data_IF_612911747385
#
_entry.id   IF_612911747385
#
_cell.length_a   1.000
_cell.length_b   1.000
_cell.length_c   1.000
_cell.angle_alpha   90.00
_cell.angle_beta   90.00
_cell.angle_gamma   90.00
#
_symmetry.space_group_name_H-M   'P 1'
#
loop_
_entity.id
_entity.type
_entity.pdbx_description
1 polymer ?
2 branched ?
3 non-polymer ?
4 non-polymer ?
5 water ?
#
# COMPACT_ATOMS: atom_id res chain seq x y z
N UNK A 18 23.93 -13.76 29.21
CA UNK A 18 23.90 -12.46 28.58
C UNK A 18 23.04 -12.42 27.33
N UNK A 19 21.85 -11.85 27.45
CA UNK A 19 20.94 -11.73 26.32
C UNK A 19 21.52 -10.87 25.21
N UNK A 20 21.24 -11.27 23.97
CA UNK A 20 21.52 -10.41 22.82
C UNK A 20 20.29 -9.60 22.50
N UNK A 21 20.48 -8.34 22.14
CA UNK A 21 19.39 -7.48 21.78
C UNK A 21 19.12 -7.58 20.28
N UNK A 22 17.86 -7.80 19.95
CA UNK A 22 17.39 -7.79 18.57
C UNK A 22 16.44 -6.60 18.47
N UNK A 23 16.75 -5.66 17.56
CA UNK A 23 15.96 -4.45 17.38
C UNK A 23 15.03 -4.65 16.17
N UNK A 24 13.76 -4.44 16.42
CA UNK A 24 12.68 -4.73 15.46
C UNK A 24 11.86 -3.48 15.22
N UNK A 25 11.59 -3.19 13.95
CA UNK A 25 10.90 -1.98 13.55
C UNK A 25 9.59 -2.28 12.83
N UNK A 26 8.51 -1.65 13.29
CA UNK A 26 7.21 -1.74 12.66
C UNK A 26 6.28 -0.64 13.09
N UNK A 27 5.07 -0.61 12.54
CA UNK A 27 4.20 0.55 12.74
C UNK A 27 3.62 0.61 14.14
N UNK A 28 3.22 1.81 14.52
CA UNK A 28 2.64 2.06 15.82
C UNK A 28 1.53 1.08 16.18
N UNK A 29 0.67 0.79 15.22
CA UNK A 29 -0.49 -0.08 15.47
C UNK A 29 -0.10 -1.49 15.90
N UNK A 30 1.06 -1.95 15.46
CA UNK A 30 1.56 -3.27 15.80
C UNK A 30 2.28 -3.26 17.14
N UNK A 31 2.50 -2.07 17.70
CA UNK A 31 3.20 -1.95 18.99
C UNK A 31 2.28 -1.42 20.08
N UNK A 32 1.02 -1.22 19.74
CA UNK A 32 -0.01 -0.63 20.63
C UNK A 32 -0.73 -1.72 21.40
N UNK A 33 -0.61 -1.69 22.72
CA UNK A 33 -1.22 -2.72 23.55
C UNK A 33 -2.73 -2.75 23.38
N UNK A 34 -3.32 -1.60 23.07
CA UNK A 34 -4.74 -1.50 22.86
C UNK A 34 -5.21 -2.27 21.65
N UNK A 35 -4.27 -2.57 20.74
CA UNK A 35 -4.54 -3.35 19.54
C UNK A 35 -3.82 -4.72 19.60
N UNK A 36 -3.48 -5.15 20.80
CA UNK A 36 -2.90 -6.47 21.00
C UNK A 36 -1.39 -6.55 20.75
N UNK A 37 -0.79 -5.40 20.47
CA UNK A 37 0.64 -5.25 20.19
C UNK A 37 1.19 -6.44 19.43
N UNK A 38 0.64 -6.66 18.24
CA UNK A 38 0.99 -7.85 17.45
C UNK A 38 2.47 -8.09 17.35
N UNK A 39 3.26 -7.07 17.03
CA UNK A 39 4.69 -7.31 16.77
C UNK A 39 5.42 -7.76 18.04
N UNK A 40 5.10 -7.18 19.19
CA UNK A 40 5.68 -7.61 20.46
C UNK A 40 5.23 -9.03 20.79
N UNK A 41 3.95 -9.26 20.63
CA UNK A 41 3.33 -10.57 20.91
C UNK A 41 4.02 -11.67 20.09
N UNK A 42 4.23 -11.40 18.80
CA UNK A 42 4.87 -12.39 17.96
C UNK A 42 6.39 -12.56 18.22
N UNK A 43 7.10 -11.47 18.51
CA UNK A 43 8.49 -11.59 18.91
C UNK A 43 8.60 -12.43 20.19
N UNK A 44 7.72 -12.22 21.14
CA UNK A 44 7.78 -13.01 22.37
C UNK A 44 7.46 -14.47 22.08
N UNK A 45 6.50 -14.72 21.19
CA UNK A 45 6.20 -16.10 20.81
C UNK A 45 7.40 -16.77 20.14
N UNK A 46 8.08 -16.03 19.26
CA UNK A 46 9.28 -16.52 18.63
C UNK A 46 10.33 -16.93 19.67
N UNK A 47 10.54 -16.07 20.64
CA UNK A 47 11.55 -16.37 21.67
C UNK A 47 11.13 -17.64 22.43
N UNK A 48 9.85 -17.78 22.72
CA UNK A 48 9.39 -18.93 23.52
C UNK A 48 9.59 -20.21 22.72
N UNK A 49 9.44 -20.13 21.40
CA UNK A 49 9.59 -21.28 20.52
C UNK A 49 11.04 -21.68 20.26
N UNK A 50 11.96 -20.79 20.62
CA UNK A 50 13.38 -20.95 20.34
C UNK A 50 14.23 -20.75 21.58
N UNK A 51 14.13 -21.67 22.54
CA UNK A 51 14.86 -21.53 23.80
C UNK A 51 16.39 -21.57 23.65
N UNK A 52 16.88 -22.06 22.53
CA UNK A 52 18.31 -22.03 22.28
C UNK A 52 18.84 -20.62 22.08
N UNK A 53 17.93 -19.69 21.76
CA UNK A 53 18.32 -18.29 21.60
C UNK A 53 18.16 -17.54 22.91
N UNK A 54 19.14 -16.72 23.22
CA UNK A 54 19.11 -15.91 24.42
C UNK A 54 19.01 -14.46 24.00
N UNK A 55 17.77 -14.03 23.83
CA UNK A 55 17.52 -12.74 23.19
C UNK A 55 16.50 -11.90 23.96
N UNK A 56 16.61 -10.59 23.79
CA UNK A 56 15.57 -9.68 24.19
C UNK A 56 15.34 -8.72 23.03
N UNK A 57 14.22 -8.05 23.09
CA UNK A 57 13.77 -7.21 21.99
C UNK A 57 13.71 -5.76 22.34
N UNK A 58 14.06 -4.93 21.38
CA UNK A 58 13.82 -3.49 21.47
C UNK A 58 13.07 -3.11 20.21
N UNK A 59 12.14 -2.18 20.33
CA UNK A 59 11.23 -1.88 19.25
C UNK A 59 11.36 -0.43 18.78
N UNK A 60 11.41 -0.27 17.47
CA UNK A 60 11.39 1.03 16.81
C UNK A 60 10.02 1.20 16.10
N UNK A 61 9.40 2.33 16.34
CA UNK A 61 8.10 2.60 15.78
C UNK A 61 8.24 3.40 14.50
N UNK A 62 7.80 2.83 13.39
CA UNK A 62 7.90 3.48 12.09
C UNK A 62 7.00 2.79 11.09
N UNK A 63 6.31 3.59 10.32
CA UNK A 63 5.39 3.07 9.31
C UNK A 63 6.16 2.34 8.22
N UNK A 64 5.57 1.26 7.70
CA UNK A 64 6.15 0.62 6.54
C UNK A 64 6.34 1.59 5.36
N UNK A 65 5.51 2.62 5.28
CA UNK A 65 5.59 3.57 4.18
C UNK A 65 6.86 4.40 4.22
N UNK A 66 7.49 4.47 5.41
CA UNK A 66 8.69 5.26 5.63
C UNK A 66 9.98 4.46 5.71
N UNK A 67 9.93 3.13 5.50
CA UNK A 67 11.12 2.32 5.76
C UNK A 67 12.29 2.60 4.84
N UNK A 68 12.05 2.96 3.59
CA UNK A 68 13.17 3.30 2.71
C UNK A 68 13.98 4.43 3.32
N UNK A 69 13.29 5.50 3.69
CA UNK A 69 13.97 6.67 4.18
C UNK A 69 14.72 6.37 5.48
N UNK A 70 14.06 5.66 6.38
CA UNK A 70 14.63 5.37 7.68
C UNK A 70 15.84 4.46 7.58
N UNK A 71 15.75 3.40 6.79
CA UNK A 71 16.82 2.44 6.75
C UNK A 71 17.95 2.85 5.82
N UNK A 72 17.66 3.33 4.61
CA UNK A 72 18.73 3.54 3.65
C UNK A 72 19.62 4.73 4.02
N UNK A 73 19.12 5.63 4.85
CA UNK A 73 19.94 6.77 5.26
C UNK A 73 21.20 6.29 6.00
N UNK A 74 21.12 5.12 6.63
CA UNK A 74 22.23 4.58 7.45
C UNK A 74 21.87 3.17 7.90
N UNK A 75 22.12 2.19 7.05
CA UNK A 75 21.61 0.85 7.41
C UNK A 75 22.20 0.30 8.68
N UNK A 76 23.46 0.60 8.92
CA UNK A 76 24.09 0.10 10.14
C UNK A 76 23.45 0.66 11.40
N UNK A 77 22.83 1.83 11.30
CA UNK A 77 22.15 2.43 12.45
C UNK A 77 20.71 1.98 12.61
N UNK A 78 20.21 1.21 11.63
CA UNK A 78 18.82 0.79 11.58
C UNK A 78 18.55 -0.53 12.28
N UNK A 79 17.26 -0.78 12.53
CA UNK A 79 16.82 -2.02 13.15
C UNK A 79 17.32 -3.26 12.43
N UNK A 80 17.45 -4.34 13.19
CA UNK A 80 17.88 -5.63 12.70
C UNK A 80 16.87 -6.30 11.78
N UNK A 81 15.62 -6.13 12.11
CA UNK A 81 14.48 -6.74 11.42
C UNK A 81 13.43 -5.66 11.30
N UNK A 82 12.85 -5.50 10.11
CA UNK A 82 11.92 -4.39 9.90
C UNK A 82 10.83 -4.69 8.89
N UNK A 83 9.74 -4.01 9.07
CA UNK A 83 8.53 -4.15 8.26
C UNK A 83 8.46 -3.02 7.23
N UNK A 84 8.35 -3.37 5.95
CA UNK A 84 8.46 -2.39 4.86
C UNK A 84 7.46 -2.72 3.75
N UNK A 85 7.27 -1.77 2.84
CA UNK A 85 6.44 -1.94 1.66
C UNK A 85 7.30 -2.30 0.45
N UNK A 86 6.86 -3.28 -0.34
CA UNK A 86 7.79 -3.91 -1.25
C UNK A 86 8.34 -3.04 -2.36
N UNK A 87 7.69 -1.94 -2.68
CA UNK A 87 8.22 -1.02 -3.69
C UNK A 87 9.54 -0.41 -3.27
N UNK A 88 9.87 -0.52 -2.00
CA UNK A 88 11.16 -0.05 -1.48
C UNK A 88 12.28 -1.03 -1.65
N UNK A 89 12.00 -2.18 -2.23
CA UNK A 89 12.97 -3.26 -2.32
C UNK A 89 14.24 -2.87 -3.07
N UNK A 90 14.15 -2.30 -4.27
CA UNK A 90 15.38 -2.01 -5.02
C UNK A 90 16.26 -0.98 -4.31
N UNK A 91 15.70 0.12 -3.80
CA UNK A 91 16.62 1.00 -3.07
C UNK A 91 17.20 0.38 -1.81
N UNK A 92 16.48 -0.50 -1.15
CA UNK A 92 17.06 -1.19 0.00
C UNK A 92 18.22 -2.08 -0.42
N UNK A 93 18.07 -2.80 -1.52
CA UNK A 93 19.14 -3.63 -2.05
C UNK A 93 20.34 -2.77 -2.44
N UNK A 94 20.10 -1.66 -3.14
CA UNK A 94 21.24 -0.87 -3.60
C UNK A 94 21.99 -0.23 -2.43
N UNK A 95 21.31 -0.03 -1.32
CA UNK A 95 21.95 0.46 -0.09
C UNK A 95 22.59 -0.64 0.76
N UNK A 96 22.58 -1.89 0.27
CA UNK A 96 23.04 -3.02 1.09
C UNK A 96 22.33 -3.08 2.43
N UNK A 97 21.02 -2.87 2.40
CA UNK A 97 20.23 -2.70 3.60
C UNK A 97 19.26 -3.84 3.87
N UNK A 98 19.26 -4.83 2.98
CA UNK A 98 18.35 -5.96 3.11
C UNK A 98 19.06 -7.22 2.62
N UNK A 99 18.95 -8.27 3.42
CA UNK A 99 19.66 -9.52 3.19
C UNK A 99 18.87 -10.45 2.29
N UNK A 100 19.57 -11.06 1.35
CA UNK A 100 19.04 -12.18 0.62
C UNK A 100 18.67 -13.29 1.57
N UNK A 101 17.55 -13.95 1.28
CA UNK A 101 17.06 -15.05 2.10
C UNK A 101 17.08 -16.35 1.32
N UNK A 102 17.50 -17.40 2.02
CA UNK A 102 17.55 -18.72 1.42
C UNK A 102 16.91 -19.76 2.31
N UNK A 103 17.29 -21.01 2.08
CA UNK A 103 16.86 -22.09 2.93
C UNK A 103 15.36 -22.23 3.10
N UNK A 104 14.96 -22.66 4.30
CA UNK A 104 13.56 -22.87 4.60
C UNK A 104 12.77 -21.57 4.49
N UNK A 105 13.41 -20.45 4.77
CA UNK A 105 12.70 -19.18 4.74
C UNK A 105 12.26 -18.85 3.31
N UNK A 106 13.20 -18.94 2.38
CA UNK A 106 12.89 -18.68 0.97
C UNK A 106 11.85 -19.69 0.49
N UNK A 107 12.00 -20.95 0.91
CA UNK A 107 11.07 -22.00 0.49
C UNK A 107 9.65 -21.67 0.98
N UNK A 108 9.54 -21.16 2.19
CA UNK A 108 8.25 -20.75 2.75
C UNK A 108 7.60 -19.61 1.98
N UNK A 109 8.41 -18.63 1.60
CA UNK A 109 7.90 -17.53 0.82
C UNK A 109 7.36 -18.02 -0.53
N UNK A 110 8.04 -18.97 -1.16
CA UNK A 110 7.58 -19.52 -2.44
C UNK A 110 6.35 -20.44 -2.30
N UNK A 111 6.34 -21.25 -1.25
CA UNK A 111 5.32 -22.29 -1.13
C UNK A 111 4.01 -21.76 -0.57
N UNK A 112 4.07 -20.76 0.29
CA UNK A 112 2.90 -20.33 1.04
C UNK A 112 2.16 -19.17 0.42
N UNK A 113 2.74 -18.57 -0.62
CA UNK A 113 2.18 -17.40 -1.30
C UNK A 113 1.85 -17.71 -2.75
N UNK A 114 0.96 -16.90 -3.32
CA UNK A 114 0.75 -16.91 -4.75
C UNK A 114 2.03 -16.51 -5.49
N UNK A 115 2.07 -16.78 -6.79
CA UNK A 115 3.20 -16.35 -7.59
C UNK A 115 3.37 -14.85 -7.51
N UNK A 116 2.28 -14.09 -7.60
CA UNK A 116 2.39 -12.62 -7.59
C UNK A 116 2.93 -12.15 -6.25
N UNK A 117 2.48 -12.76 -5.17
CA UNK A 117 2.97 -12.31 -3.88
C UNK A 117 4.41 -12.69 -3.63
N UNK A 118 4.86 -13.86 -4.07
CA UNK A 118 6.29 -14.14 -3.96
C UNK A 118 7.09 -13.19 -4.86
N UNK A 119 6.56 -12.77 -6.00
CA UNK A 119 7.29 -11.90 -6.90
C UNK A 119 7.52 -10.52 -6.28
N UNK A 120 6.67 -10.14 -5.33
CA UNK A 120 6.82 -8.83 -4.73
C UNK A 120 8.14 -8.66 -4.01
N UNK A 121 8.75 -9.77 -3.58
CA UNK A 121 9.97 -9.70 -2.78
C UNK A 121 11.13 -10.41 -3.49
N UNK A 122 11.01 -10.62 -4.81
CA UNK A 122 12.01 -11.31 -5.61
C UNK A 122 12.73 -10.30 -6.50
N UNK A 123 14.06 -10.29 -6.43
CA UNK A 123 14.86 -9.41 -7.28
C UNK A 123 15.98 -10.23 -7.89
N UNK A 124 16.11 -10.18 -9.22
CA UNK A 124 17.13 -10.94 -9.94
C UNK A 124 17.14 -12.42 -9.50
N UNK A 125 15.93 -12.95 -9.31
CA UNK A 125 15.73 -14.34 -8.99
C UNK A 125 15.93 -14.75 -7.53
N UNK A 126 16.30 -13.81 -6.65
CA UNK A 126 16.53 -14.10 -5.25
C UNK A 126 15.43 -13.49 -4.38
N UNK A 127 15.05 -14.19 -3.31
CA UNK A 127 14.08 -13.71 -2.34
C UNK A 127 14.78 -12.83 -1.31
N UNK A 128 14.17 -11.69 -0.99
CA UNK A 128 14.78 -10.74 -0.06
C UNK A 128 13.91 -10.39 1.15
N UNK A 129 12.73 -10.97 1.29
CA UNK A 129 11.88 -10.62 2.40
C UNK A 129 10.76 -11.62 2.55
N UNK A 130 10.06 -11.54 3.69
CA UNK A 130 8.96 -12.47 4.00
C UNK A 130 7.63 -11.67 4.01
N UNK A 131 6.78 -11.85 2.97
CA UNK A 131 5.50 -11.14 2.99
C UNK A 131 4.66 -11.47 4.20
N UNK A 132 3.93 -10.49 4.72
CA UNK A 132 2.94 -10.79 5.77
C UNK A 132 1.54 -10.34 5.41
N UNK A 133 1.38 -9.44 4.45
CA UNK A 133 0.06 -9.05 3.97
C UNK A 133 0.19 -8.46 2.59
N UNK A 134 -0.88 -8.47 1.83
CA UNK A 134 -0.85 -7.80 0.55
C UNK A 134 -0.96 -6.29 0.80
N UNK A 135 -0.52 -5.52 -0.18
CA UNK A 135 -0.47 -4.09 -0.04
C UNK A 135 -1.19 -3.43 -1.20
N UNK A 136 -2.38 -2.92 -0.90
CA UNK A 136 -3.22 -2.28 -1.90
C UNK A 136 -4.23 -1.44 -1.14
N UNK A 137 -5.15 -0.82 -1.87
CA UNK A 137 -6.14 0.04 -1.25
C UNK A 137 -7.48 -0.18 -1.94
N UNK A 138 -8.53 0.39 -1.34
CA UNK A 138 -9.90 0.06 -1.71
C UNK A 138 -10.79 1.16 -1.12
N UNK A 139 -12.11 0.97 -1.21
CA UNK A 139 -13.08 1.99 -0.82
C UNK A 139 -13.78 1.65 0.48
N UNK A 140 -13.70 2.58 1.43
CA UNK A 140 -14.60 2.59 2.60
C UNK A 140 -15.73 3.57 2.31
N UNK A 141 -16.96 3.24 2.69
CA UNK A 141 -18.06 4.18 2.44
C UNK A 141 -19.16 4.02 3.46
N UNK A 142 -19.95 5.08 3.58
CA UNK A 142 -21.05 5.16 4.53
C UNK A 142 -22.29 4.54 3.89
N UNK A 143 -22.73 3.40 4.44
CA UNK A 143 -23.89 2.69 3.91
C UNK A 143 -25.19 3.47 4.08
N UNK A 144 -25.17 4.49 4.91
CA UNK A 144 -26.34 5.37 5.06
C UNK A 144 -26.47 6.32 3.87
N UNK A 145 -25.41 6.43 3.07
CA UNK A 145 -25.38 7.39 1.96
C UNK A 145 -25.41 6.72 0.60
N UNK A 146 -24.61 5.65 0.45
CA UNK A 146 -24.53 4.94 -0.81
C UNK A 146 -25.00 3.50 -0.74
N UNK A 147 -25.62 3.08 -1.82
CA UNK A 147 -25.98 1.69 -2.04
C UNK A 147 -24.82 0.90 -2.67
N UNK A 148 -24.94 -0.43 -2.68
CA UNK A 148 -23.96 -1.28 -3.33
C UNK A 148 -23.84 -0.97 -4.81
N UNK A 149 -24.96 -0.63 -5.44
CA UNK A 149 -24.93 -0.28 -6.84
C UNK A 149 -24.30 1.10 -7.07
N UNK A 150 -24.53 2.04 -6.16
CA UNK A 150 -23.99 3.39 -6.28
C UNK A 150 -22.47 3.36 -6.39
N UNK A 151 -21.84 2.51 -5.58
CA UNK A 151 -20.38 2.59 -5.43
C UNK A 151 -19.66 1.87 -6.55
N UNK A 152 -20.38 1.36 -7.53
CA UNK A 152 -19.77 0.79 -8.72
C UNK A 152 -19.18 1.88 -9.64
N UNK A 153 -19.66 3.12 -9.48
CA UNK A 153 -19.28 4.24 -10.34
C UNK A 153 -18.98 5.48 -9.54
N UNK A 154 -17.80 6.06 -9.73
CA UNK A 154 -17.48 7.29 -9.03
C UNK A 154 -18.46 8.40 -9.44
N UNK A 155 -18.87 8.39 -10.68
CA UNK A 155 -19.78 9.43 -11.17
C UNK A 155 -21.15 9.31 -10.50
N UNK A 156 -21.66 8.09 -10.37
CA UNK A 156 -22.92 7.89 -9.64
C UNK A 156 -22.76 8.35 -8.21
N UNK A 157 -21.66 7.98 -7.57
CA UNK A 157 -21.45 8.39 -6.20
C UNK A 157 -21.50 9.89 -5.97
N UNK A 158 -20.91 10.67 -6.88
CA UNK A 158 -20.88 12.12 -6.73
C UNK A 158 -22.26 12.76 -6.84
N UNK A 159 -23.22 12.05 -7.41
CA UNK A 159 -24.59 12.57 -7.48
C UNK A 159 -25.36 12.31 -6.21
N UNK A 160 -24.85 11.41 -5.36
CA UNK A 160 -25.52 10.91 -4.15
C UNK A 160 -24.93 11.43 -2.83
N UNK A 161 -23.65 11.81 -2.84
CA UNK A 161 -22.97 12.10 -1.60
C UNK A 161 -21.55 12.60 -1.80
N UNK A 162 -20.81 12.72 -0.69
CA UNK A 162 -19.50 13.35 -0.70
C UNK A 162 -18.41 12.32 -0.87
N UNK A 163 -17.50 12.57 -1.79
CA UNK A 163 -16.44 11.64 -2.17
C UNK A 163 -15.10 12.32 -1.97
N UNK A 164 -14.13 11.58 -1.42
CA UNK A 164 -12.78 12.08 -1.27
C UNK A 164 -11.78 11.19 -1.98
N UNK A 165 -10.59 11.75 -2.23
CA UNK A 165 -9.51 10.98 -2.85
C UNK A 165 -8.18 11.68 -2.57
N UNK A 166 -7.13 10.92 -2.19
CA UNK A 166 -5.84 11.56 -1.86
C UNK A 166 -4.93 11.76 -3.07
N UNK A 167 -5.27 12.77 -3.87
CA UNK A 167 -4.61 12.98 -5.16
C UNK A 167 -3.15 13.39 -5.09
N UNK A 168 -2.65 13.86 -3.94
CA UNK A 168 -1.21 14.20 -3.92
C UNK A 168 -0.37 13.04 -3.40
N UNK A 169 -0.97 11.84 -3.37
CA UNK A 169 -0.25 10.61 -2.98
C UNK A 169 -0.14 9.73 -4.22
N UNK A 170 1.06 9.59 -4.77
CA UNK A 170 1.22 8.84 -6.00
C UNK A 170 0.76 7.40 -5.96
N UNK A 171 0.75 6.80 -4.78
CA UNK A 171 0.32 5.42 -4.65
C UNK A 171 -1.17 5.25 -4.95
N UNK A 172 -1.92 6.37 -4.86
CA UNK A 172 -3.34 6.46 -5.23
C UNK A 172 -3.57 7.11 -6.60
N UNK A 173 -2.81 8.13 -6.91
CA UNK A 173 -3.00 8.89 -8.14
C UNK A 173 -3.01 8.03 -9.39
N UNK A 174 -2.12 7.03 -9.41
CA UNK A 174 -1.93 6.29 -10.65
C UNK A 174 -3.17 5.56 -11.07
N UNK A 175 -4.05 5.22 -10.13
CA UNK A 175 -5.24 4.45 -10.48
C UNK A 175 -6.05 5.15 -11.59
N UNK A 176 -6.07 6.47 -11.55
CA UNK A 176 -6.80 7.26 -12.54
C UNK A 176 -6.14 7.21 -13.90
N UNK A 177 -4.82 7.31 -13.94
CA UNK A 177 -4.08 7.29 -15.20
C UNK A 177 -4.01 5.89 -15.80
N UNK A 178 -3.79 4.88 -14.96
CA UNK A 178 -3.84 3.49 -15.42
C UNK A 178 -5.20 3.16 -16.04
N UNK A 179 -6.27 3.78 -15.53
CA UNK A 179 -7.62 3.53 -16.01
C UNK A 179 -7.75 3.83 -17.50
N UNK A 180 -6.94 4.75 -18.02
CA UNK A 180 -7.04 5.17 -19.42
C UNK A 180 -5.80 4.80 -20.23
N UNK A 181 -5.05 3.83 -19.76
CA UNK A 181 -3.97 3.27 -20.55
C UNK A 181 -2.59 3.90 -20.41
N UNK A 182 -2.42 4.76 -19.40
CA UNK A 182 -1.08 5.21 -19.09
C UNK A 182 -0.34 4.09 -18.37
N UNK A 183 0.97 4.05 -18.58
CA UNK A 183 1.80 2.95 -18.11
C UNK A 183 3.06 3.39 -17.39
N UNK A 184 3.49 2.49 -16.48
CA UNK A 184 4.74 2.65 -15.77
C UNK A 184 5.58 1.42 -16.10
N UNK A 185 6.68 1.65 -16.79
CA UNK A 185 7.60 0.57 -17.18
C UNK A 185 6.88 -0.55 -17.95
N UNK A 186 6.07 -0.16 -18.94
CA UNK A 186 5.33 -1.13 -19.71
C UNK A 186 4.28 -1.80 -18.88
N UNK A 187 4.46 -3.09 -18.63
CA UNK A 187 3.56 -3.84 -17.77
C UNK A 187 3.99 -3.74 -16.32
N UNK A 188 5.00 -2.90 -16.06
CA UNK A 188 5.57 -2.72 -14.74
C UNK A 188 6.96 -3.27 -14.54
N UNK A 189 7.41 -4.07 -15.50
CA UNK A 189 8.69 -4.78 -15.39
C UNK A 189 9.70 -4.44 -16.48
N UNK A 190 9.40 -3.46 -17.34
CA UNK A 190 10.31 -3.07 -18.42
C UNK A 190 10.82 -1.65 -18.25
N UNK A 191 12.00 -1.51 -17.66
CA UNK A 191 12.51 -0.19 -17.38
C UNK A 191 12.73 0.62 -18.66
N UNK A 192 13.12 -0.06 -19.75
CA UNK A 192 13.36 0.63 -21.03
C UNK A 192 12.11 1.32 -21.58
N UNK A 193 10.93 0.89 -21.15
CA UNK A 193 9.70 1.51 -21.62
C UNK A 193 9.43 2.84 -20.92
N UNK A 194 10.08 3.08 -19.78
CA UNK A 194 9.90 4.34 -19.06
C UNK A 194 8.47 4.58 -18.62
N UNK A 195 8.15 5.85 -18.43
CA UNK A 195 6.81 6.28 -18.06
C UNK A 195 6.05 6.73 -19.31
N UNK A 196 4.78 6.37 -19.40
CA UNK A 196 3.95 6.89 -20.50
C UNK A 196 2.63 7.42 -20.00
N UNK A 197 2.66 8.74 -19.70
CA UNK A 197 1.50 9.50 -19.29
C UNK A 197 1.19 10.55 -20.34
N UNK A 198 1.74 10.35 -21.54
CA UNK A 198 1.70 11.38 -22.57
C UNK A 198 0.45 11.31 -23.42
N UNK A 199 0.15 12.42 -24.08
CA UNK A 199 -0.87 12.44 -25.10
C UNK A 199 -2.29 12.58 -24.62
N UNK A 200 -3.21 12.45 -25.55
CA UNK A 200 -4.61 12.62 -25.28
C UNK A 200 -5.12 11.66 -24.21
N UNK A 201 -4.56 10.45 -24.14
CA UNK A 201 -4.97 9.49 -23.13
C UNK A 201 -4.66 10.04 -21.73
N UNK A 202 -3.55 10.74 -21.57
CA UNK A 202 -3.23 11.31 -20.28
C UNK A 202 -4.02 12.58 -20.02
N UNK A 203 -4.14 13.43 -21.02
CA UNK A 203 -4.87 14.69 -20.87
C UNK A 203 -6.33 14.43 -20.51
N UNK A 204 -6.91 13.36 -21.06
CA UNK A 204 -8.30 13.03 -20.74
C UNK A 204 -8.46 12.72 -19.25
N UNK A 205 -7.47 12.04 -18.65
CA UNK A 205 -7.51 11.77 -17.22
C UNK A 205 -7.30 13.06 -16.43
N UNK A 206 -6.33 13.86 -16.81
CA UNK A 206 -6.13 15.15 -16.14
C UNK A 206 -7.41 15.99 -16.17
N UNK A 207 -8.06 16.00 -17.33
CA UNK A 207 -9.32 16.74 -17.46
C UNK A 207 -10.41 16.18 -16.53
N UNK A 208 -10.50 14.86 -16.42
CA UNK A 208 -11.44 14.24 -15.49
C UNK A 208 -11.17 14.71 -14.08
N UNK A 209 -9.89 14.77 -13.69
CA UNK A 209 -9.56 15.14 -12.32
C UNK A 209 -9.84 16.64 -12.11
N UNK A 210 -9.52 17.49 -13.11
CA UNK A 210 -9.92 18.90 -13.02
C UNK A 210 -11.44 18.99 -12.76
N UNK A 211 -12.22 18.21 -13.50
CA UNK A 211 -13.66 18.24 -13.32
C UNK A 211 -14.05 17.74 -11.94
N UNK A 212 -13.34 16.75 -11.41
CA UNK A 212 -13.61 16.24 -10.09
C UNK A 212 -13.38 17.34 -9.05
N UNK A 213 -12.25 18.05 -9.12
CA UNK A 213 -12.00 19.13 -8.16
C UNK A 213 -13.07 20.23 -8.24
N UNK A 214 -13.65 20.42 -9.43
CA UNK A 214 -14.67 21.46 -9.67
C UNK A 214 -16.06 20.97 -9.27
N UNK A 215 -16.15 19.73 -8.81
CA UNK A 215 -17.42 19.13 -8.38
C UNK A 215 -17.62 19.44 -6.92
N UNK A 216 -18.75 20.07 -6.57
CA UNK A 216 -18.89 20.47 -5.17
C UNK A 216 -19.13 19.32 -4.18
N UNK A 217 -19.26 18.09 -4.67
CA UNK A 217 -19.37 16.96 -3.77
C UNK A 217 -18.04 16.21 -3.67
N UNK A 218 -17.00 16.74 -4.29
CA UNK A 218 -15.65 16.17 -4.12
C UNK A 218 -14.86 16.95 -3.09
N UNK A 219 -14.19 16.21 -2.21
CA UNK A 219 -13.28 16.78 -1.21
C UNK A 219 -11.92 16.09 -1.32
N UNK A 220 -10.88 16.84 -1.59
CA UNK A 220 -9.53 16.24 -1.68
C UNK A 220 -9.14 15.71 -0.31
N UNK A 221 -8.69 14.46 -0.28
CA UNK A 221 -8.11 13.89 0.93
C UNK A 221 -6.66 14.35 1.07
N UNK A 222 -6.12 14.38 2.28
CA UNK A 222 -4.71 14.70 2.43
C UNK A 222 -3.86 13.44 2.29
N UNK A 223 -2.55 13.65 2.21
CA UNK A 223 -1.63 12.61 1.76
C UNK A 223 -1.77 11.30 2.51
N UNK A 224 -1.89 11.36 3.82
CA UNK A 224 -2.00 10.11 4.58
C UNK A 224 -3.41 9.83 5.11
N UNK A 225 -4.40 10.59 4.67
CA UNK A 225 -5.77 10.19 4.86
C UNK A 225 -6.40 10.51 6.21
N UNK A 226 -5.77 11.38 6.99
CA UNK A 226 -6.42 11.78 8.24
C UNK A 226 -7.60 12.68 7.95
N UNK A 227 -7.54 13.44 6.87
CA UNK A 227 -8.69 14.29 6.52
C UNK A 227 -9.92 13.46 6.17
N UNK A 228 -9.75 12.43 5.34
CA UNK A 228 -10.84 11.56 4.99
C UNK A 228 -11.49 10.89 6.19
N UNK A 229 -10.66 10.43 7.12
CA UNK A 229 -11.16 9.74 8.31
C UNK A 229 -12.00 10.70 9.14
N UNK A 230 -11.49 11.91 9.33
CA UNK A 230 -12.21 12.94 10.07
C UNK A 230 -13.53 13.30 9.40
N UNK A 231 -13.51 13.34 8.07
CA UNK A 231 -14.71 13.61 7.30
C UNK A 231 -15.79 12.54 7.37
N UNK A 232 -15.39 11.27 7.41
CA UNK A 232 -16.32 10.18 7.61
C UNK A 232 -17.08 10.37 8.92
N UNK A 233 -16.36 10.81 9.93
CA UNK A 233 -16.91 10.97 11.27
C UNK A 233 -17.92 12.09 11.34
N UNK A 234 -17.63 13.23 10.72
CA UNK A 234 -18.55 14.37 10.82
C UNK A 234 -19.54 14.45 9.65
N UNK A 235 -19.43 13.52 8.70
CA UNK A 235 -20.36 13.40 7.60
C UNK A 235 -20.06 14.26 6.37
N UNK A 236 -18.97 15.04 6.41
CA UNK A 236 -18.58 15.87 5.27
C UNK A 236 -17.91 15.09 4.15
N UNK A 237 -17.49 13.85 4.45
CA UNK A 237 -16.98 12.89 3.46
C UNK A 237 -17.65 11.56 3.71
N UNK A 238 -18.17 10.93 2.66
CA UNK A 238 -18.94 9.69 2.79
C UNK A 238 -18.27 8.47 2.13
N UNK A 239 -17.16 8.73 1.42
CA UNK A 239 -16.38 7.70 0.74
C UNK A 239 -14.92 8.06 0.87
N UNK A 240 -14.12 7.06 1.18
CA UNK A 240 -12.75 7.19 1.66
C UNK A 240 -11.93 6.10 1.00
N UNK A 241 -10.88 6.48 0.26
CA UNK A 241 -10.04 5.49 -0.41
C UNK A 241 -8.79 5.35 0.41
N UNK A 242 -8.64 4.17 0.99
CA UNK A 242 -7.60 3.96 1.99
C UNK A 242 -7.40 2.45 2.13
N UNK A 243 -6.87 2.00 3.27
CA UNK A 243 -6.44 0.61 3.39
C UNK A 243 -6.73 -0.06 4.69
N UNK A 244 -6.24 -1.29 4.76
CA UNK A 244 -6.58 -2.22 5.84
C UNK A 244 -6.11 -1.73 7.19
N UNK A 245 -5.03 -0.98 7.21
CA UNK A 245 -4.44 -0.50 8.46
C UNK A 245 -5.38 0.42 9.24
N UNK A 246 -6.32 1.07 8.54
CA UNK A 246 -7.30 1.99 9.17
C UNK A 246 -8.69 1.40 9.36
N UNK A 247 -8.79 0.07 9.28
CA UNK A 247 -10.09 -0.61 9.37
C UNK A 247 -10.78 -0.27 10.70
N UNK A 248 -10.08 -0.46 11.81
CA UNK A 248 -10.68 -0.15 13.11
C UNK A 248 -11.04 1.34 13.26
N UNK A 249 -10.22 2.23 12.73
CA UNK A 249 -10.51 3.66 12.84
C UNK A 249 -11.74 4.03 12.00
N UNK A 250 -11.94 3.34 10.87
CA UNK A 250 -13.11 3.60 10.03
C UNK A 250 -14.37 3.10 10.75
N UNK A 251 -14.26 1.96 11.43
CA UNK A 251 -15.39 1.44 12.19
C UNK A 251 -15.73 2.43 13.30
N UNK A 252 -14.72 3.00 13.94
CA UNK A 252 -15.00 4.01 14.98
C UNK A 252 -15.69 5.23 14.38
N UNK A 253 -15.22 5.68 13.21
CA UNK A 253 -15.73 6.92 12.64
C UNK A 253 -17.18 6.82 12.19
N UNK A 254 -17.54 5.72 11.56
CA UNK A 254 -18.84 5.53 10.97
C UNK A 254 -19.83 4.81 11.86
N UNK A 255 -19.30 4.00 12.75
CA UNK A 255 -20.08 3.00 13.45
C UNK A 255 -20.09 1.73 12.62
N UNK A 256 -19.84 0.58 13.24
CA UNK A 256 -19.61 -0.62 12.46
C UNK A 256 -20.78 -1.02 11.57
N UNK A 257 -22.01 -0.71 11.97
CA UNK A 257 -23.16 -1.12 11.17
C UNK A 257 -23.30 -0.29 9.89
N UNK A 258 -22.55 0.82 9.83
CA UNK A 258 -22.59 1.73 8.69
C UNK A 258 -21.41 1.57 7.73
N UNK A 259 -20.46 0.72 8.09
CA UNK A 259 -19.25 0.60 7.26
C UNK A 259 -19.51 -0.27 6.04
N UNK A 260 -19.34 0.33 4.85
CA UNK A 260 -19.30 -0.40 3.62
C UNK A 260 -17.86 -0.49 3.10
N UNK A 261 -17.51 -1.62 2.52
CA UNK A 261 -16.18 -1.83 1.95
C UNK A 261 -16.34 -2.38 0.55
N UNK A 262 -15.72 -1.72 -0.43
CA UNK A 262 -15.85 -2.13 -1.82
C UNK A 262 -14.54 -2.07 -2.56
N UNK A 263 -14.48 -2.76 -3.68
CA UNK A 263 -13.37 -2.60 -4.60
C UNK A 263 -13.58 -1.30 -5.37
N UNK A 264 -12.75 -1.05 -6.36
CA UNK A 264 -12.71 0.27 -6.97
C UNK A 264 -13.75 0.45 -8.05
N UNK A 265 -14.32 1.67 -8.11
CA UNK A 265 -15.33 1.99 -9.12
C UNK A 265 -14.75 2.31 -10.47
N UNK A 266 -15.64 2.48 -11.46
CA UNK A 266 -15.27 3.05 -12.73
C UNK A 266 -15.37 4.55 -12.71
N UNK A 267 -14.69 5.17 -13.67
CA UNK A 267 -14.84 6.58 -13.97
C UNK A 267 -15.21 6.72 -15.45
N UNK A 268 -16.08 7.68 -15.74
CA UNK A 268 -16.53 7.85 -17.08
C UNK A 268 -15.68 8.93 -17.76
N UNK A 269 -14.80 8.47 -18.66
CA UNK A 269 -13.97 9.36 -19.48
C UNK A 269 -14.48 9.32 -20.92
N UNK A 270 -14.99 10.47 -21.37
CA UNK A 270 -15.48 10.64 -22.73
C UNK A 270 -16.53 9.62 -23.12
N UNK A 271 -17.39 9.29 -22.17
CA UNK A 271 -18.48 8.38 -22.42
C UNK A 271 -18.13 6.92 -22.21
N UNK A 272 -16.86 6.65 -21.89
CA UNK A 272 -16.40 5.28 -21.67
C UNK A 272 -16.13 5.03 -20.19
N UNK A 273 -16.70 3.95 -19.66
CA UNK A 273 -16.43 3.59 -18.27
C UNK A 273 -15.03 2.98 -18.23
N UNK A 274 -14.18 3.55 -17.38
CA UNK A 274 -12.80 3.11 -17.24
C UNK A 274 -12.57 2.63 -15.81
N UNK A 275 -11.85 1.53 -15.65
CA UNK A 275 -11.67 0.91 -14.35
C UNK A 275 -10.47 1.49 -13.63
N UNK A 276 -10.70 2.12 -12.47
CA UNK A 276 -9.58 2.52 -11.59
C UNK A 276 -8.81 1.30 -11.18
N UNK A 277 -7.47 1.40 -11.18
CA UNK A 277 -6.60 0.27 -10.85
C UNK A 277 -5.54 0.70 -9.86
N UNK A 278 -5.68 0.18 -8.65
CA UNK A 278 -4.70 0.38 -7.58
C UNK A 278 -3.43 -0.41 -7.85
N UNK A 279 -2.32 0.02 -7.27
CA UNK A 279 -1.15 -0.83 -7.18
C UNK A 279 -1.44 -1.98 -6.23
N UNK A 280 -0.89 -3.16 -6.56
CA UNK A 280 -0.92 -4.32 -5.67
C UNK A 280 0.49 -4.83 -5.49
N UNK A 281 0.97 -4.71 -4.26
CA UNK A 281 2.28 -5.18 -3.85
C UNK A 281 2.09 -5.97 -2.55
N UNK A 282 3.10 -5.92 -1.69
CA UNK A 282 3.04 -6.57 -0.39
C UNK A 282 3.71 -5.69 0.63
N UNK A 283 3.41 -5.96 1.90
CA UNK A 283 4.25 -5.52 3.00
C UNK A 283 4.96 -6.76 3.52
N UNK A 284 6.24 -6.60 3.87
CA UNK A 284 7.10 -7.76 4.14
C UNK A 284 8.08 -7.46 5.26
N UNK A 285 8.68 -8.51 5.79
CA UNK A 285 9.69 -8.38 6.83
C UNK A 285 11.04 -8.59 6.17
N UNK A 286 11.93 -7.62 6.38
CA UNK A 286 13.29 -7.67 5.91
C UNK A 286 14.30 -7.81 7.03
N UNK A 287 15.43 -8.39 6.67
CA UNK A 287 16.56 -8.57 7.57
C UNK A 287 17.69 -7.63 7.17
N UNK A 288 18.20 -6.90 8.15
CA UNK A 288 19.32 -6.00 7.96
C UNK A 288 20.66 -6.78 7.91
N UNK A 289 21.44 -6.65 6.84
CA UNK A 289 22.73 -7.34 6.77
C UNK A 289 23.65 -6.96 7.91
N UNK A 290 23.41 -5.84 8.55
CA UNK A 290 24.27 -5.41 9.64
C UNK A 290 23.93 -6.08 10.97
N UNK A 291 22.80 -6.80 11.03
CA UNK A 291 22.47 -7.49 12.27
C UNK A 291 23.59 -8.49 12.61
N UNK A 292 24.00 -8.46 13.87
CA UNK A 292 25.09 -9.29 14.37
C UNK A 292 24.72 -10.75 14.60
N UNK A 293 23.45 -11.07 14.50
CA UNK A 293 23.00 -12.45 14.62
C UNK A 293 22.04 -12.79 13.50
N UNK A 294 22.60 -13.08 12.34
CA UNK A 294 21.78 -13.36 11.16
C UNK A 294 20.90 -14.59 11.34
N UNK A 295 21.38 -15.60 12.06
CA UNK A 295 20.57 -16.80 12.26
C UNK A 295 19.26 -16.42 12.96
N UNK A 296 19.36 -15.65 14.04
CA UNK A 296 18.19 -15.25 14.77
C UNK A 296 17.31 -14.32 13.92
N UNK A 297 17.92 -13.37 13.22
CA UNK A 297 17.13 -12.38 12.48
C UNK A 297 16.31 -13.03 11.37
N UNK A 298 16.93 -13.95 10.64
CA UNK A 298 16.26 -14.65 9.54
C UNK A 298 15.12 -15.51 10.10
N UNK A 299 15.38 -16.25 11.18
CA UNK A 299 14.32 -17.07 11.72
C UNK A 299 13.18 -16.22 12.30
N UNK A 300 13.50 -15.06 12.85
CA UNK A 300 12.48 -14.13 13.33
C UNK A 300 11.66 -13.61 12.15
N UNK A 301 12.30 -13.24 11.04
CA UNK A 301 11.54 -12.77 9.88
C UNK A 301 10.57 -13.86 9.39
N UNK A 302 11.06 -15.10 9.34
CA UNK A 302 10.23 -16.20 8.94
C UNK A 302 9.05 -16.36 9.88
N UNK A 303 9.30 -16.19 11.17
CA UNK A 303 8.26 -16.34 12.17
C UNK A 303 7.21 -15.25 12.06
N UNK A 304 7.65 -14.00 11.89
CA UNK A 304 6.71 -12.91 11.80
C UNK A 304 5.81 -13.02 10.58
N UNK A 305 6.24 -13.75 9.54
CA UNK A 305 5.40 -13.98 8.38
C UNK A 305 4.78 -15.36 8.32
N UNK A 306 4.91 -16.10 9.40
CA UNK A 306 4.37 -17.47 9.47
C UNK A 306 2.85 -17.44 9.49
N UNK A 307 2.28 -18.62 9.27
CA UNK A 307 0.83 -18.76 9.21
C UNK A 307 0.21 -18.35 10.56
N UNK A 308 0.77 -18.83 11.67
CA UNK A 308 0.24 -18.49 12.99
C UNK A 308 0.29 -16.98 13.22
N UNK A 309 1.42 -16.37 12.82
CA UNK A 309 1.59 -14.94 13.01
C UNK A 309 0.61 -14.12 12.15
N UNK A 310 0.40 -14.53 10.90
CA UNK A 310 -0.58 -13.88 10.07
C UNK A 310 -1.99 -14.05 10.61
N UNK A 311 -2.32 -15.22 11.14
CA UNK A 311 -3.65 -15.37 11.72
C UNK A 311 -3.81 -14.45 12.94
N UNK A 312 -2.78 -14.34 13.77
CA UNK A 312 -2.82 -13.41 14.90
C UNK A 312 -2.96 -11.96 14.45
N UNK A 313 -2.35 -11.59 13.32
CA UNK A 313 -2.48 -10.23 12.82
C UNK A 313 -3.93 -9.96 12.45
N UNK A 314 -4.58 -10.99 11.90
CA UNK A 314 -5.99 -10.88 11.54
C UNK A 314 -6.89 -10.80 12.79
N UNK A 315 -6.65 -11.67 13.75
CA UNK A 315 -7.51 -11.68 14.96
C UNK A 315 -7.29 -10.44 15.82
N UNK A 316 -6.05 -9.99 15.94
CA UNK A 316 -5.76 -8.89 16.85
C UNK A 316 -6.16 -7.54 16.28
N UNK A 317 -5.93 -7.33 14.99
CA UNK A 317 -6.25 -6.04 14.42
C UNK A 317 -6.75 -6.08 12.97
N UNK A 318 -7.31 -7.21 12.56
CA UNK A 318 -8.06 -7.32 11.33
C UNK A 318 -7.27 -7.19 10.04
N UNK A 319 -5.97 -7.47 10.11
CA UNK A 319 -5.15 -7.36 8.91
C UNK A 319 -5.24 -8.64 8.10
N UNK A 320 -5.53 -8.51 6.83
CA UNK A 320 -5.79 -9.65 5.96
C UNK A 320 -4.50 -10.43 5.66
N UNK A 321 -4.56 -11.77 5.79
CA UNK A 321 -3.36 -12.56 5.55
C UNK A 321 -3.05 -12.68 4.07
N UNK A 322 -1.78 -12.96 3.80
CA UNK A 322 -1.34 -13.25 2.43
C UNK A 322 -1.13 -14.73 2.24
N UNK A 323 -0.85 -15.47 3.32
CA UNK A 323 -0.65 -16.92 3.29
C UNK A 323 -1.85 -17.62 2.67
N UNK A 324 -1.65 -18.37 1.60
CA UNK A 324 -2.83 -18.87 0.87
C UNK A 324 -3.60 -19.97 1.68
N UNK A 325 -2.94 -20.62 2.65
CA UNK A 325 -3.60 -21.61 3.52
C UNK A 325 -4.60 -20.97 4.49
N UNK A 326 -4.52 -19.65 4.65
CA UNK A 326 -5.54 -18.90 5.45
C UNK A 326 -6.68 -18.34 4.60
N UNK A 327 -6.61 -18.49 3.28
CA UNK A 327 -7.65 -17.97 2.39
C UNK A 327 -8.97 -18.69 2.57
N UNK A 328 -8.88 -19.93 3.05
CA UNK A 328 -10.05 -20.77 3.30
C UNK A 328 -10.52 -20.74 4.75
N UNK A 329 -9.86 -19.94 5.59
CA UNK A 329 -10.36 -19.69 6.95
C UNK A 329 -11.69 -18.97 6.84
N UNK A 330 -12.70 -19.45 7.56
CA UNK A 330 -14.04 -18.93 7.35
C UNK A 330 -14.18 -17.49 7.78
N UNK A 331 -13.53 -17.11 8.87
CA UNK A 331 -13.56 -15.73 9.33
C UNK A 331 -12.88 -14.81 8.33
N UNK A 332 -11.78 -15.27 7.77
CA UNK A 332 -11.04 -14.46 6.80
C UNK A 332 -11.88 -14.28 5.54
N UNK A 333 -12.46 -15.37 5.08
CA UNK A 333 -13.21 -15.34 3.84
C UNK A 333 -14.43 -14.44 3.94
N UNK A 334 -15.00 -14.35 5.15
CA UNK A 334 -16.19 -13.54 5.42
C UNK A 334 -15.88 -12.08 5.72
N UNK A 335 -14.61 -11.73 5.89
CA UNK A 335 -14.27 -10.40 6.34
C UNK A 335 -14.41 -9.40 5.18
N UNK A 336 -15.08 -8.26 5.41
CA UNK A 336 -15.32 -7.37 4.27
C UNK A 336 -14.05 -6.74 3.70
N UNK A 337 -13.05 -6.48 4.52
CA UNK A 337 -11.80 -5.93 3.99
C UNK A 337 -11.01 -7.00 3.26
N UNK A 338 -10.86 -8.19 3.83
CA UNK A 338 -10.16 -9.23 3.08
C UNK A 338 -10.82 -9.50 1.73
N UNK A 339 -12.14 -9.47 1.70
CA UNK A 339 -12.88 -9.71 0.47
C UNK A 339 -12.65 -8.59 -0.53
N UNK A 340 -12.69 -7.35 -0.08
CA UNK A 340 -12.47 -6.23 -0.99
C UNK A 340 -11.05 -6.27 -1.55
N UNK A 341 -10.08 -6.57 -0.69
CA UNK A 341 -8.70 -6.63 -1.14
C UNK A 341 -8.52 -7.73 -2.17
N UNK A 342 -9.18 -8.86 -1.98
CA UNK A 342 -9.13 -9.91 -2.99
C UNK A 342 -9.76 -9.49 -4.31
N UNK A 343 -10.86 -8.75 -4.23
CA UNK A 343 -11.51 -8.25 -5.43
C UNK A 343 -10.62 -7.22 -6.15
N UNK A 344 -9.97 -6.37 -5.38
CA UNK A 344 -9.05 -5.41 -5.99
C UNK A 344 -7.94 -6.17 -6.72
N UNK A 345 -7.41 -7.21 -6.08
CA UNK A 345 -6.39 -8.06 -6.70
C UNK A 345 -6.84 -8.64 -8.02
N UNK A 346 -8.05 -9.20 -8.06
CA UNK A 346 -8.49 -9.88 -9.28
C UNK A 346 -9.01 -8.94 -10.37
N UNK A 347 -9.60 -7.82 -9.98
CA UNK A 347 -10.38 -6.99 -10.92
C UNK A 347 -9.91 -5.54 -11.09
N UNK A 348 -9.16 -5.00 -10.13
CA UNK A 348 -8.96 -3.54 -10.01
C UNK A 348 -7.53 -3.14 -9.71
N UNK A 349 -6.55 -3.88 -10.20
CA UNK A 349 -5.17 -3.58 -9.83
C UNK A 349 -4.15 -3.82 -10.94
N UNK A 350 -3.00 -3.19 -10.74
CA UNK A 350 -1.80 -3.53 -11.49
C UNK A 350 -0.71 -3.88 -10.48
N UNK A 351 0.18 -4.78 -10.89
CA UNK A 351 1.23 -5.17 -9.99
C UNK A 351 2.17 -4.01 -9.73
N UNK A 352 2.49 -3.82 -8.45
CA UNK A 352 3.43 -2.79 -8.04
C UNK A 352 4.80 -3.01 -8.67
N UNK A 353 5.31 -2.04 -9.48
CA UNK A 353 6.67 -2.24 -9.96
C UNK A 353 7.69 -2.32 -8.84
N UNK A 354 8.72 -3.14 -9.02
CA UNK A 354 9.84 -3.10 -8.09
C UNK A 354 11.03 -2.34 -8.70
N UNK A 355 11.00 -2.02 -10.01
CA UNK A 355 11.91 -1.02 -10.53
C UNK A 355 11.64 0.27 -9.75
N UNK A 356 12.67 0.92 -9.24
CA UNK A 356 12.53 2.05 -8.34
C UNK A 356 11.65 3.13 -8.95
N UNK A 357 10.65 3.57 -8.19
CA UNK A 357 9.69 4.58 -8.64
C UNK A 357 9.86 5.90 -7.91
N UNK A 358 11.03 6.13 -7.33
CA UNK A 358 11.31 7.34 -6.54
C UNK A 358 10.89 8.61 -7.26
N UNK A 359 11.21 8.71 -8.54
CA UNK A 359 10.90 9.92 -9.27
C UNK A 359 9.42 10.17 -9.40
N UNK A 360 8.67 9.07 -9.50
CA UNK A 360 7.21 9.16 -9.55
C UNK A 360 6.62 9.57 -8.20
N UNK A 361 7.01 8.92 -7.12
CA UNK A 361 6.47 9.31 -5.84
C UNK A 361 6.75 10.79 -5.61
N UNK A 362 7.95 11.25 -5.97
CA UNK A 362 8.32 12.64 -5.74
C UNK A 362 7.51 13.59 -6.60
N UNK A 363 7.34 13.28 -7.87
CA UNK A 363 6.65 14.18 -8.78
C UNK A 363 5.16 14.22 -8.56
N UNK A 364 4.61 13.10 -8.10
CA UNK A 364 3.17 12.96 -8.01
C UNK A 364 2.57 13.93 -7.02
N UNK A 365 3.30 14.24 -5.96
CA UNK A 365 2.72 15.02 -4.89
C UNK A 365 2.47 16.48 -5.33
N UNK A 366 3.48 17.18 -5.87
CA UNK A 366 3.16 18.55 -6.33
C UNK A 366 2.18 18.56 -7.48
N UNK A 367 2.17 17.51 -8.30
CA UNK A 367 1.20 17.43 -9.40
C UNK A 367 -0.21 17.35 -8.84
N UNK A 368 -0.44 16.42 -7.92
CA UNK A 368 -1.75 16.31 -7.32
C UNK A 368 -2.19 17.58 -6.58
N UNK A 369 -1.24 18.23 -5.90
CA UNK A 369 -1.56 19.43 -5.14
C UNK A 369 -1.98 20.56 -6.07
N UNK A 370 -1.49 20.55 -7.30
CA UNK A 370 -1.74 21.63 -8.25
C UNK A 370 -3.15 21.61 -8.81
N UNK A 371 -3.94 20.57 -8.55
CA UNK A 371 -5.36 20.60 -8.96
C UNK A 371 -6.19 21.52 -8.07
N UNK A 372 -5.70 21.85 -6.88
CA UNK A 372 -6.53 22.60 -5.91
C UNK A 372 -6.88 23.98 -6.41
N UNK A 373 -8.13 24.39 -6.16
CA UNK A 373 -8.56 25.76 -6.42
C UNK A 373 -7.62 26.75 -5.75
N UNK A 374 -7.09 27.68 -6.54
CA UNK A 374 -6.21 28.70 -6.00
C UNK A 374 -4.75 28.33 -5.94
N UNK A 375 -4.41 27.09 -6.31
CA UNK A 375 -3.02 26.67 -6.29
C UNK A 375 -2.13 27.44 -7.25
N UNK A 376 -0.88 27.62 -6.85
CA UNK A 376 0.14 28.10 -7.74
C UNK A 376 0.25 27.15 -8.92
N UNK A 377 0.13 27.67 -10.13
CA UNK A 377 0.20 26.83 -11.32
C UNK A 377 -0.96 25.85 -11.40
N UNK A 378 -2.14 26.27 -10.94
CA UNK A 378 -3.28 25.37 -10.89
C UNK A 378 -3.52 24.68 -12.23
N UNK A 379 -3.75 23.37 -12.20
CA UNK A 379 -4.14 22.62 -13.36
C UNK A 379 -5.61 22.87 -13.65
N UNK A 380 -5.88 23.28 -14.88
CA UNK A 380 -7.20 23.67 -15.34
C UNK A 380 -7.50 23.00 -16.67
N UNK A 381 -8.72 23.15 -17.17
CA UNK A 381 -9.02 22.66 -18.51
C UNK A 381 -8.13 23.31 -19.55
N UNK A 382 -7.87 24.60 -19.37
CA UNK A 382 -7.08 25.32 -20.38
C UNK A 382 -5.64 24.87 -20.47
N UNK A 383 -5.04 24.39 -19.37
CA UNK A 383 -3.66 23.96 -19.41
C UNK A 383 -3.44 22.47 -19.13
N UNK A 384 -4.53 21.70 -19.14
CA UNK A 384 -4.43 20.27 -18.79
C UNK A 384 -3.39 19.52 -19.64
N UNK A 385 -3.39 19.76 -20.96
CA UNK A 385 -2.46 19.05 -21.83
C UNK A 385 -1.01 19.44 -21.52
N UNK A 386 -0.74 20.73 -21.34
CA UNK A 386 0.56 21.19 -20.93
C UNK A 386 1.03 20.55 -19.63
N UNK A 387 0.15 20.58 -18.63
CA UNK A 387 0.53 20.07 -17.33
C UNK A 387 0.74 18.56 -17.36
N UNK A 388 0.00 17.86 -18.19
CA UNK A 388 0.13 16.41 -18.36
C UNK A 388 1.47 16.11 -19.01
N UNK A 389 1.82 16.81 -20.07
CA UNK A 389 3.12 16.56 -20.67
C UNK A 389 4.25 16.95 -19.70
N UNK A 390 4.10 18.05 -18.97
CA UNK A 390 5.12 18.46 -17.99
C UNK A 390 5.39 17.28 -17.03
N UNK A 391 4.31 16.65 -16.56
CA UNK A 391 4.40 15.55 -15.61
C UNK A 391 5.10 14.37 -16.26
N UNK A 392 4.64 13.97 -17.45
CA UNK A 392 5.29 12.88 -18.17
C UNK A 392 6.79 13.15 -18.36
N UNK A 393 7.14 14.38 -18.73
CA UNK A 393 8.52 14.76 -18.92
C UNK A 393 9.33 14.64 -17.64
N UNK A 394 8.79 15.13 -16.53
CA UNK A 394 9.49 15.04 -15.25
C UNK A 394 9.70 13.59 -14.87
N UNK A 395 8.70 12.74 -15.08
CA UNK A 395 8.83 11.34 -14.71
C UNK A 395 9.99 10.70 -15.47
N UNK A 396 10.02 10.91 -16.78
CA UNK A 396 11.07 10.30 -17.56
C UNK A 396 12.42 10.96 -17.35
N UNK A 397 12.44 12.23 -17.03
CA UNK A 397 13.72 12.87 -16.68
C UNK A 397 14.33 12.25 -15.44
N UNK A 398 13.48 11.77 -14.53
CA UNK A 398 13.97 11.24 -13.26
C UNK A 398 14.72 9.93 -13.47
N UNK A 399 14.61 9.34 -14.68
CA UNK A 399 15.29 8.09 -15.02
C UNK A 399 16.65 8.30 -15.67
N UNK A 400 16.97 9.54 -16.02
CA UNK A 400 18.23 9.81 -16.73
C UNK A 400 19.43 9.82 -15.79
#
# INVERSE_FOLDING_TARGET
GSGNGGNGTEKADKKDGGKETITVMGPAEDLDDAQGAWLKTECEAFAKANPDFNIEFKYVTSSESDAKDVVTKDPKAAADVYMFANDQLEPLIKANAIAKLGGDTAEYVKSSNSEAMAATVTYDGDIYAVPYTSNTWFMYYDKRVFSEDDVKSLDTMLTKGKVSFPFDNGWYLNAFYAANGCTIFGDGTDKAAGYDFSGDKGTAVTNYIVDLFANPNFVMDNNEGSLGLAGLKDGSINAYFNGNWNYDKVKEALGEENVGVAALPTINIGGKDCQLKAFLGSKAIGVNPNCKNQEVAVKLAAFLGSEDAQLAHFKLRGQAPVNKDLATNEEVAADPVAAAMAKVSSDCSVAQPIIDMSGYWDAATPFGDAFQNGAEGQITKDNAAQKTEDFNTQLNDSLK
#
